data_IF_954386319780
#
_entry.id   IF_954386319780
#
_cell.length_a   1.000
_cell.length_b   1.000
_cell.length_c   1.000
_cell.angle_alpha   90.00
_cell.angle_beta   90.00
_cell.angle_gamma   90.00
#
_symmetry.space_group_name_H-M   'P 1'
#
loop_
_entity.id
_entity.type
_entity.pdbx_description
1 polymer ?
#
# COMPACT_ATOMS: atom_id res chain seq x y z
N UNK A 1 -36.10 -3.10 36.87
CA UNK A 1 -36.03 -4.14 35.89
C UNK A 1 -34.74 -3.79 34.92
N UNK A 2 -33.63 -4.28 35.17
CA UNK A 2 -32.57 -4.62 34.25
C UNK A 2 -33.21 -4.92 32.54
N UNK A 3 -32.50 -4.31 31.59
CA UNK A 3 -32.62 -4.62 30.49
C UNK A 3 -31.69 -5.56 30.26
N UNK A 4 -31.87 -6.81 29.76
CA UNK A 4 -30.40 -7.72 29.57
C UNK A 4 -29.70 -7.25 28.02
N UNK A 5 -28.63 -6.74 28.49
CA UNK A 5 -27.28 -6.25 27.20
C UNK A 5 -27.94 -6.90 25.89
N UNK A 6 -27.77 -6.47 24.81
CA UNK A 6 -27.95 -6.97 23.74
C UNK A 6 -26.24 -6.65 22.91
N UNK A 7 -25.86 -8.36 23.31
CA UNK A 7 -25.19 -8.72 22.27
C UNK A 7 -24.65 -8.26 21.22
N UNK A 8 -23.89 -7.29 21.00
CA UNK A 8 -23.11 -6.68 19.64
C UNK A 8 -23.81 -7.93 18.92
N UNK A 9 -24.40 -7.72 17.55
CA UNK A 9 -24.13 -8.84 16.57
C UNK A 9 -22.76 -8.99 16.41
N UNK A 10 -22.57 -10.30 15.56
CA UNK A 10 -21.41 -10.80 15.51
C UNK A 10 -20.58 -10.41 14.16
N UNK A 11 -19.31 -9.87 13.86
CA UNK A 11 -18.84 -9.26 12.89
C UNK A 11 -19.28 -9.91 11.63
N UNK A 12 -20.43 -9.07 10.61
CA UNK A 12 -20.64 -9.64 9.35
C UNK A 12 -18.82 -10.05 8.76
N UNK A 13 -19.08 -11.27 8.14
CA UNK A 13 -17.86 -11.23 7.86
C UNK A 13 -17.68 -10.58 5.90
N UNK A 14 -17.46 -9.19 5.86
CA UNK A 14 -17.55 -8.45 4.64
C UNK A 14 -16.72 -8.95 3.62
N UNK A 15 -15.29 -9.73 3.99
CA UNK A 15 -14.71 -10.33 2.63
C UNK A 15 -14.94 -11.30 1.97
N UNK A 16 -16.25 -11.93 2.44
CA UNK A 16 -16.94 -13.43 1.58
C UNK A 16 -17.62 -12.50 0.31
N UNK A 17 -18.05 -11.04 0.54
CA UNK A 17 -18.67 -10.58 -0.85
C UNK A 17 -18.15 -9.77 -2.31
N UNK A 18 -16.69 -9.99 -1.64
CA UNK A 18 -15.61 -9.07 -2.66
C UNK A 18 -15.50 -10.30 -3.90
N UNK A 19 -16.02 -10.13 -5.13
CA UNK A 19 -15.16 -11.31 -6.23
C UNK A 19 -13.78 -11.39 -6.09
N UNK A 20 -13.72 -12.72 -6.17
CA UNK A 20 -11.87 -13.11 -6.01
C UNK A 20 -11.51 -12.87 -7.61
N UNK A 21 -10.93 -12.31 -8.17
CA UNK A 21 -9.87 -12.01 -9.71
C UNK A 21 -8.78 -12.86 -9.82
N UNK A 22 -8.62 -13.72 -10.58
CA UNK A 22 -7.86 -15.22 -10.43
C UNK A 22 -6.56 -14.38 -11.25
N UNK A 23 -5.31 -14.68 -10.90
CA UNK A 23 -4.01 -14.35 -11.60
C UNK A 23 -3.35 -15.82 -12.45
N UNK A 24 -3.47 -16.25 -13.64
CA UNK A 24 -3.07 -17.09 -13.96
C UNK A 24 -1.53 -17.11 -13.37
N UNK A 25 -1.11 -18.82 -12.52
CA UNK A 25 0.03 -19.06 -12.13
C UNK A 25 0.49 -18.59 -10.54
N UNK A 26 -1.07 -17.85 -9.83
CA UNK A 26 -1.27 -17.49 -8.20
C UNK A 26 -1.93 -18.06 -8.15
N UNK A 27 -1.55 -18.08 -6.61
CA UNK A 27 -2.87 -18.20 -4.92
C UNK A 27 -3.14 -17.73 -4.32
N UNK A 28 -4.58 -17.64 -4.33
CA UNK A 28 -4.93 -17.05 -3.05
C UNK A 28 -4.68 -17.58 -1.98
N UNK A 29 -4.00 -17.08 -0.60
CA UNK A 29 -3.70 -17.20 0.67
C UNK A 29 -4.61 -16.42 1.55
N UNK A 30 -4.96 -17.17 2.63
CA UNK A 30 -5.20 -16.39 3.89
C UNK A 30 -4.77 -16.83 5.08
N UNK A 31 -3.67 -15.67 5.56
CA UNK A 31 -3.05 -16.01 7.26
C UNK A 31 -3.98 -15.27 8.50
N UNK A 32 -3.48 -15.71 9.24
CA UNK A 32 -3.26 -14.90 10.62
C UNK A 32 -2.37 -14.15 10.47
N UNK A 33 -2.47 -12.86 10.79
CA UNK A 33 -1.28 -11.72 11.06
C UNK A 33 -1.76 -11.20 12.49
N UNK A 34 -1.37 -12.07 13.41
CA UNK A 34 -1.36 -11.41 14.97
C UNK A 34 -2.60 -11.10 15.43
N UNK A 35 -3.73 -12.18 15.21
CA UNK A 35 -5.31 -12.04 14.90
C UNK A 35 -5.59 -11.03 14.08
N UNK A 36 -5.02 -10.49 12.91
CA UNK A 36 -6.01 -10.18 12.11
C UNK A 36 -5.62 -11.42 10.40
N UNK A 37 -6.91 -11.49 10.16
CA UNK A 37 -6.73 -12.41 8.73
C UNK A 37 -6.48 -11.52 7.57
N UNK A 38 -5.38 -11.56 6.83
CA UNK A 38 -4.57 -11.14 5.88
C UNK A 38 -4.86 -12.19 4.33
N UNK A 39 -5.13 -11.26 3.84
CA UNK A 39 -5.03 -11.51 2.72
C UNK A 39 -3.80 -11.75 1.66
N UNK A 40 -3.67 -12.66 1.16
CA UNK A 40 -2.25 -13.05 -0.07
C UNK A 40 -2.75 -13.54 -1.69
N UNK A 41 -1.49 -12.80 -2.62
CA UNK A 41 -1.73 -13.70 -3.82
C UNK A 41 -0.24 -13.94 -3.91
N UNK A 42 0.35 -15.70 -4.34
CA UNK A 42 1.24 -15.77 -4.36
C UNK A 42 1.63 -16.45 -5.61
N UNK A 43 3.10 -16.28 -6.05
CA UNK A 43 3.28 -17.21 -7.42
C UNK A 43 4.61 -17.35 -7.68
N UNK A 44 5.03 -17.42 -8.75
CA UNK A 44 6.39 -17.85 -8.95
C UNK A 44 7.27 -19.09 -8.38
N UNK A 45 8.51 -18.60 -8.92
CA UNK A 45 9.56 -19.46 -8.14
C UNK A 45 9.71 -19.76 -6.47
N UNK A 46 9.23 -21.05 -5.89
CA UNK A 46 9.31 -21.02 -4.40
C UNK A 46 10.62 -21.11 -3.85
N UNK A 47 11.42 -21.14 -4.99
CA UNK A 47 12.95 -21.07 -4.24
C UNK A 47 14.27 -20.06 -4.70
N UNK A 48 12.75 -19.24 -5.56
CA UNK A 48 13.37 -17.79 -5.62
C UNK A 48 13.75 -16.82 -4.29
N UNK A 49 14.49 -15.86 -4.66
CA UNK A 49 14.65 -14.73 -3.60
C UNK A 49 12.95 -14.31 -3.45
N UNK A 50 12.60 -13.87 -2.18
CA UNK A 50 11.04 -13.59 -1.79
C UNK A 50 10.64 -12.20 -1.87
N UNK A 51 9.97 -11.66 -3.08
CA UNK A 51 9.20 -10.55 -2.99
C UNK A 51 7.98 -10.04 -2.52
N UNK A 52 7.60 -9.07 -1.59
CA UNK A 52 6.98 -9.17 -0.94
C UNK A 52 6.23 -7.36 -1.40
N UNK A 53 5.12 -7.13 -2.25
CA UNK A 53 4.55 -6.24 -2.91
C UNK A 53 3.05 -5.83 -2.10
N UNK A 54 3.07 -3.97 -1.89
CA UNK A 54 2.17 -3.83 -1.10
C UNK A 54 1.75 -2.12 -1.91
N UNK A 55 -0.04 -2.30 -2.16
CA UNK A 55 -0.24 -1.22 -2.67
C UNK A 55 -0.91 -0.40 -1.86
N UNK A 56 -1.69 0.49 -1.89
CA UNK A 56 -2.05 1.61 -1.34
C UNK A 56 -3.27 2.04 -1.83
N UNK A 57 -3.68 3.42 -1.25
CA UNK A 57 -5.26 3.73 -1.83
C UNK A 57 -5.81 4.12 -3.41
N UNK A 58 -6.51 4.28 -3.66
CA UNK A 58 -7.67 2.99 -3.53
C UNK A 58 -7.78 1.47 -3.73
N UNK A 59 -6.37 1.29 -4.18
CA UNK A 59 -5.86 -0.24 -4.62
C UNK A 59 -5.94 -1.22 -3.65
N UNK A 60 -5.32 -2.89 -4.28
CA UNK A 60 -5.54 -3.48 -3.29
C UNK A 60 -4.18 -4.14 -4.28
N UNK A 61 -4.13 -6.01 -3.55
CA UNK A 61 -3.25 -6.29 -4.70
C UNK A 61 -3.23 -6.41 -6.20
N UNK A 62 -4.56 -6.12 -6.78
CA UNK A 62 -4.54 -5.95 -8.11
C UNK A 62 -3.65 -4.89 -8.63
N UNK A 63 -3.15 -4.03 -8.18
CA UNK A 63 -2.33 -3.00 -8.58
C UNK A 63 -1.03 -3.71 -9.14
N UNK A 64 -1.13 -5.13 -8.69
CA UNK A 64 0.61 -5.50 -9.06
C UNK A 64 -0.02 -6.76 -10.18
N UNK A 65 -1.02 -6.70 -10.34
CA UNK A 65 -1.10 -7.55 -11.76
C UNK A 65 -0.22 -8.51 -12.94
N UNK A 66 0.06 -6.94 -13.23
CA UNK A 66 0.61 -6.60 -14.31
C UNK A 66 2.51 -6.99 -14.12
N UNK A 67 2.87 -6.49 -13.28
CA UNK A 67 4.04 -6.91 -12.69
C UNK A 67 4.32 -7.86 -11.88
N UNK A 68 3.64 -8.45 -11.67
CA UNK A 68 3.63 -10.24 -10.97
C UNK A 68 3.63 -11.06 -11.48
N UNK A 69 3.58 -11.25 -12.83
CA UNK A 69 4.00 -12.32 -13.96
C UNK A 69 5.64 -11.93 -14.05
N UNK A 70 5.79 -10.96 -14.54
CA UNK A 70 7.30 -10.84 -14.97
C UNK A 70 8.09 -11.14 -13.92
N UNK A 71 8.48 -10.29 -12.41
CA UNK A 71 8.93 -11.09 -11.57
C UNK A 71 8.58 -12.25 -11.21
N UNK A 72 7.59 -13.25 -11.60
CA UNK A 72 7.42 -14.10 -11.19
C UNK A 72 8.59 -15.68 -11.98
N UNK A 73 9.01 -14.89 -12.86
CA UNK A 73 10.34 -15.68 -13.52
C UNK A 73 11.63 -16.33 -13.11
N UNK A 74 11.69 -15.26 -12.01
CA UNK A 74 12.78 -15.17 -10.99
C UNK A 74 12.44 -15.54 -9.35
N UNK A 75 11.75 -14.47 -9.47
CA UNK A 75 11.50 -14.60 -8.08
C UNK A 75 10.11 -15.37 -7.28
N UNK A 76 10.06 -15.46 -5.85
CA UNK A 76 8.97 -16.03 -5.22
C UNK A 76 7.96 -14.87 -4.67
N UNK A 77 6.58 -14.42 -5.65
CA UNK A 77 6.25 -13.19 -5.59
C UNK A 77 4.87 -13.18 -4.56
N UNK A 78 4.77 -12.55 -3.59
CA UNK A 78 3.75 -11.92 -2.91
C UNK A 78 3.40 -10.64 -2.79
N UNK A 79 2.03 -10.37 -3.52
CA UNK A 79 1.26 -8.93 -2.97
C UNK A 79 0.26 -9.50 -1.81
N UNK A 80 0.32 -8.70 -0.93
CA UNK A 80 -0.48 -8.87 0.10
C UNK A 80 -1.08 -7.69 0.31
N UNK A 81 -2.78 -7.80 0.82
CA UNK A 81 -3.66 -6.61 0.63
C UNK A 81 -3.54 -6.50 2.35
N UNK A 82 -3.53 -5.26 2.41
CA UNK A 82 -3.33 -4.65 3.83
C UNK A 82 -4.31 -4.57 4.63
N UNK A 83 -4.24 -4.34 5.96
CA UNK A 83 -5.48 -4.17 7.00
C UNK A 83 -6.93 -3.32 6.07
N UNK A 84 -8.09 -3.71 6.29
CA UNK A 84 -8.37 -2.77 5.09
C UNK A 84 -8.95 -2.63 4.21
N UNK A 85 -8.13 -3.20 2.98
CA UNK A 85 -8.32 -3.42 1.39
C UNK A 85 -8.44 -4.60 0.95
N UNK A 86 -8.90 -4.66 -0.13
CA UNK A 86 -9.05 -5.93 -0.82
C UNK A 86 -9.75 -7.05 0.05
N UNK A 87 -9.77 -8.52 0.23
CA UNK A 87 -9.89 -9.39 0.73
C UNK A 87 -9.13 -9.72 2.39
N UNK A 88 -8.46 -8.71 2.74
CA UNK A 88 -7.92 -8.70 4.37
C UNK A 88 -9.00 -8.24 4.79
N UNK A 89 -9.15 -8.71 6.61
CA UNK A 89 -9.88 -8.34 7.29
C UNK A 89 -9.48 -6.79 7.52
N UNK A 90 -11.32 -6.09 7.80
CA UNK A 90 -11.24 -4.28 8.25
C UNK A 90 -11.40 -4.50 9.97
N UNK A 91 -10.55 -4.69 10.61
CA UNK A 91 -10.79 -4.52 12.15
C UNK A 91 -10.72 -3.20 12.80
N UNK A 92 -11.61 -2.82 13.85
CA UNK A 92 -11.48 -1.61 14.87
C UNK A 92 -9.78 -1.93 15.01
N UNK A 93 -9.26 -1.05 14.79
CA UNK A 93 -7.89 -0.85 15.75
C UNK A 93 -7.14 0.16 14.86
N UNK A 94 -5.82 0.83 15.80
CA UNK A 94 -4.93 1.68 14.80
C UNK A 94 -4.44 1.21 13.48
N UNK A 95 -4.51 2.48 12.61
CA UNK A 95 -4.10 2.23 11.71
C UNK A 95 -2.54 3.23 10.95
N UNK A 96 -2.51 3.03 12.45
CA UNK A 96 -0.76 3.85 11.63
C UNK A 96 -0.07 2.55 11.67
N UNK A 97 0.80 2.94 10.73
CA UNK A 97 1.86 2.35 10.01
C UNK A 97 2.85 1.37 10.72
N UNK A 98 3.09 1.53 11.84
CA UNK A 98 3.65 1.11 12.80
C UNK A 98 3.04 -0.60 13.14
N UNK A 99 2.03 0.24 13.78
CA UNK A 99 0.46 -0.86 14.12
C UNK A 99 0.30 -2.01 12.58
N UNK A 100 0.48 -1.01 11.65
CA UNK A 100 -0.19 -2.03 10.20
C UNK A 100 1.60 -3.18 10.02
N UNK A 101 2.60 -2.33 9.84
CA UNK A 101 3.45 -2.84 9.57
C UNK A 101 3.67 -4.12 10.45
N UNK A 102 3.53 -4.43 12.13
CA UNK A 102 3.31 -5.90 12.55
C UNK A 102 2.99 -6.84 12.58
N UNK A 103 1.47 -6.43 11.64
CA UNK A 103 0.89 -7.66 11.02
C UNK A 103 1.07 -7.85 9.76
N UNK A 104 1.55 -6.67 8.79
CA UNK A 104 2.47 -7.73 7.35
C UNK A 104 3.42 -8.13 7.61
N UNK A 105 4.25 -7.88 8.76
CA UNK A 105 5.30 -8.93 9.17
C UNK A 105 4.97 -10.42 9.82
N UNK A 106 4.09 -10.13 10.46
CA UNK A 106 3.13 -11.54 10.81
C UNK A 106 2.72 -12.22 9.60
N UNK A 107 2.15 -11.90 8.63
CA UNK A 107 1.68 -12.25 7.60
C UNK A 107 2.87 -12.65 6.95
N UNK A 108 3.88 -12.00 6.69
CA UNK A 108 5.06 -12.45 5.47
C UNK A 108 5.58 -13.86 6.67
N UNK A 109 5.66 -14.11 7.80
CA UNK A 109 6.02 -14.97 8.56
C UNK A 109 5.42 -16.12 8.35
N UNK A 110 4.23 -15.95 8.50
CA UNK A 110 2.76 -17.15 8.50
C UNK A 110 2.87 -17.66 6.93
N UNK A 111 3.69 -17.01 5.76
CA UNK A 111 3.68 -17.61 4.72
C UNK A 111 5.01 -17.97 4.63
N UNK A 112 5.64 -17.97 5.31
CA UNK A 112 6.89 -19.20 5.61
C UNK A 112 8.03 -18.29 4.93
N UNK A 113 8.24 -17.44 4.85
CA UNK A 113 9.09 -16.24 4.55
C UNK A 113 9.78 -15.85 5.94
N UNK A 114 11.39 -15.80 5.34
CA UNK A 114 12.10 -15.28 6.57
C UNK A 114 12.85 -14.11 6.38
N UNK A 115 13.43 -13.73 5.03
CA UNK A 115 13.91 -13.11 4.70
C UNK A 115 13.76 -12.40 3.13
N UNK A 116 13.38 -11.14 2.79
CA UNK A 116 12.65 -10.69 1.50
C UNK A 116 12.71 -9.25 1.29
N UNK A 117 12.56 -8.85 -0.16
CA UNK A 117 12.73 -7.85 -1.15
C UNK A 117 11.53 -6.93 -0.63
N UNK A 118 11.19 -5.82 -0.38
CA UNK A 118 9.87 -5.38 -0.23
C UNK A 118 9.48 -3.95 -1.26
N UNK A 119 8.27 -4.06 -1.63
CA UNK A 119 8.40 -3.22 -2.80
C UNK A 119 7.00 -2.60 -2.34
N UNK A 120 7.01 -1.65 -2.60
CA UNK A 120 5.55 -0.77 -1.67
C UNK A 120 5.13 0.56 -2.45
N UNK A 121 3.78 0.40 -3.60
CA UNK A 121 3.48 2.32 -3.29
C UNK A 121 1.88 2.70 -2.52
N UNK A 122 2.51 3.86 -2.73
CA UNK A 122 0.88 5.24 -1.97
C UNK A 122 1.20 4.59 -0.24
N UNK A 123 0.25 4.32 0.46
CA UNK A 123 0.03 3.57 1.45
C UNK A 123 0.70 2.95 2.11
N UNK A 124 1.41 1.72 1.02
CA UNK A 124 1.67 0.79 0.93
C UNK A 124 3.16 1.47 1.38
N UNK A 125 3.76 1.98 0.81
CA UNK A 125 5.32 2.30 0.83
C UNK A 125 4.95 3.26 2.16
N UNK A 126 4.09 3.84 3.03
CA UNK A 126 4.09 4.21 4.49
C UNK A 126 4.36 2.94 5.34
N UNK A 127 3.64 1.99 5.08
CA UNK A 127 3.49 0.48 6.33
C UNK A 127 5.30 -0.22 5.43
N UNK A 128 5.65 -0.04 4.40
CA UNK A 128 6.62 -0.53 4.29
C UNK A 128 8.03 0.43 5.22
N UNK A 129 7.92 1.57 5.44
CA UNK A 129 8.79 2.39 6.06
C UNK A 129 9.22 1.98 7.12
N UNK A 130 7.75 2.05 7.71
CA UNK A 130 7.77 1.41 8.93
C UNK A 130 8.65 0.26 9.17
N UNK A 131 8.11 -0.64 8.55
CA UNK A 131 8.38 -2.03 8.93
C UNK A 131 9.68 -2.08 8.66
N UNK A 132 10.54 -1.54 7.63
CA UNK A 132 11.64 -1.37 7.18
C UNK A 132 12.56 -0.84 8.56
N UNK A 133 11.86 -0.38 9.26
CA UNK A 133 12.65 0.39 10.67
C UNK A 133 12.43 -0.53 11.84
N UNK A 134 11.36 -0.97 12.04
CA UNK A 134 11.19 -1.96 12.88
C UNK A 134 11.66 -3.15 12.83
N UNK A 135 12.06 -3.92 11.70
CA UNK A 135 12.44 -5.13 11.26
C UNK A 135 13.78 -5.28 10.20
N UNK A 136 15.00 -4.08 10.13
CA UNK A 136 15.84 -4.04 9.31
C UNK A 136 16.35 -5.73 8.57
N UNK A 137 16.41 -6.32 10.08
CA UNK A 137 17.10 -7.99 9.61
C UNK A 137 16.29 -9.04 8.84
N UNK A 138 14.95 -8.59 8.67
CA UNK A 138 14.47 -9.36 7.73
C UNK A 138 14.29 -8.69 6.09
N UNK A 139 14.76 -7.31 5.78
CA UNK A 139 14.47 -6.99 4.71
C UNK A 139 15.75 -7.28 4.23
N UNK A 140 16.20 -7.70 2.80
CA UNK A 140 17.28 -7.65 1.98
C UNK A 140 17.42 -6.25 1.06
N UNK A 141 16.35 -5.61 0.91
CA UNK A 141 15.90 -4.21 0.64
C UNK A 141 14.82 -3.38 0.73
N UNK A 142 14.45 -2.35 0.14
CA UNK A 142 13.29 -1.63 -0.03
C UNK A 142 13.04 -0.26 -1.05
N UNK A 143 12.29 -0.95 -1.63
CA UNK A 143 11.58 -0.07 -2.80
C UNK A 143 10.26 0.53 -2.58
N UNK A 144 10.23 1.81 -2.32
CA UNK A 144 9.09 2.83 -2.56
C UNK A 144 8.94 3.65 -4.04
N UNK A 145 7.58 3.51 -4.20
CA UNK A 145 7.03 3.84 -5.52
C UNK A 145 6.10 5.39 -5.09
N UNK A 146 6.64 6.68 -5.61
CA UNK A 146 5.57 7.58 -5.40
C UNK A 146 4.96 8.11 -4.38
N UNK A 147 5.46 7.74 -3.45
CA UNK A 147 4.98 8.15 -1.67
C UNK A 147 5.02 9.52 -1.23
N UNK A 148 4.71 9.98 -0.01
CA UNK A 148 5.15 11.37 0.82
C UNK A 148 4.40 10.09 1.89
N UNK A 149 6.09 10.02 2.91
CA UNK A 149 6.23 8.85 3.77
C UNK A 149 5.64 10.62 5.08
N UNK A 150 4.69 9.49 5.83
CA UNK A 150 4.37 10.77 7.32
C UNK A 150 5.11 11.15 8.19
N UNK A 151 5.42 12.22 8.08
CA UNK A 151 6.63 12.92 9.07
C UNK A 151 7.96 13.26 8.48
N UNK A 152 8.37 12.53 7.27
CA UNK A 152 9.24 12.27 6.51
C UNK A 152 9.21 13.15 5.02
N UNK A 153 8.33 13.15 4.49
CA UNK A 153 8.46 13.53 2.93
C UNK A 153 6.86 14.18 2.58
N UNK A 154 5.95 13.25 3.40
CA UNK A 154 4.70 14.17 3.23
C UNK A 154 4.32 15.51 4.25
N UNK A 155 3.73 16.48 3.11
CA UNK A 155 3.73 17.94 3.15
C UNK A 155 2.95 18.00 4.94
N UNK A 156 2.97 18.74 5.61
CA UNK A 156 2.41 19.31 6.60
C UNK A 156 0.92 19.93 6.64
N UNK A 157 0.85 20.55 4.73
CA UNK A 157 -0.29 21.57 4.59
C UNK A 157 -0.43 21.06 3.56
N UNK A 158 -1.85 21.07 3.15
CA UNK A 158 -2.84 21.42 1.71
C UNK A 158 -2.23 22.29 1.31
N UNK A 159 -1.79 22.33 -0.27
CA UNK A 159 -1.18 23.65 -0.92
C UNK A 159 -2.64 24.61 -1.24
N UNK A 160 -2.55 26.06 -0.71
CA UNK A 160 -3.83 26.66 -1.68
C UNK A 160 -3.93 27.19 -2.88
N UNK A 161 -2.68 26.48 -3.66
CA UNK A 161 -2.76 27.20 -5.77
C UNK A 161 -3.35 25.79 -5.88
N UNK A 162 -4.14 26.74 -6.65
CA UNK A 162 -5.50 25.41 -7.45
C UNK A 162 -4.47 24.06 -8.19
N UNK A 163 -3.72 24.74 -8.62
CA UNK A 163 -2.86 24.00 -9.88
C UNK A 163 -2.24 22.17 -8.86
N UNK A 164 -1.90 22.34 -7.58
CA UNK A 164 -1.40 21.36 -7.03
C UNK A 164 -2.10 21.18 -5.80
N UNK A 165 -3.30 21.60 -5.72
CA UNK A 165 -4.60 21.29 -4.41
C UNK A 165 -5.09 19.98 -5.03
N UNK A 166 -5.31 19.73 -6.47
CA UNK A 166 -5.84 18.60 -6.47
C UNK A 166 -5.14 17.57 -6.26
N UNK A 167 -3.96 17.44 -6.20
CA UNK A 167 -2.89 16.37 -5.52
C UNK A 167 -3.39 15.92 -4.59
N UNK A 168 -3.42 16.65 -3.32
CA UNK A 168 -3.63 16.55 -1.78
C UNK A 168 -4.86 16.62 -1.36
N UNK A 169 -5.78 17.15 -1.69
CA UNK A 169 -7.00 17.89 -1.21
C UNK A 169 -7.80 16.80 -0.34
N UNK A 170 -7.38 15.29 -1.02
CA UNK A 170 -7.93 14.32 -0.07
C UNK A 170 -7.25 13.99 1.39
N UNK A 171 -6.44 14.70 1.46
CA UNK A 171 -5.60 14.26 2.72
C UNK A 171 -6.58 14.98 3.87
N UNK A 172 -6.77 16.03 3.27
CA UNK A 172 -7.59 17.56 4.46
C UNK A 172 -9.09 16.24 4.77
N UNK A 173 -9.67 16.47 3.40
CA UNK A 173 -10.63 15.55 3.22
C UNK A 173 -11.32 13.99 3.91
N UNK A 174 -9.69 13.33 4.21
CA UNK A 174 -10.37 12.06 5.13
C UNK A 174 -10.02 12.05 6.30
N UNK A 175 -9.86 12.79 6.59
CA UNK A 175 -9.49 13.51 8.02
C UNK A 175 -10.69 13.99 8.81
N UNK A 176 -11.59 14.69 8.27
CA UNK A 176 -12.47 14.95 9.00
C UNK A 176 -13.62 13.91 9.17
N UNK A 177 -14.06 13.92 10.65
CA UNK A 177 -14.32 12.40 10.96
C UNK A 177 -15.85 12.34 10.13
N UNK A 178 -16.76 11.34 10.10
CA UNK A 178 -18.24 11.03 9.46
C UNK A 178 -18.31 11.86 8.21
N UNK A 179 -18.09 13.03 7.76
CA UNK A 179 -18.11 13.83 6.49
C UNK A 179 -17.74 12.65 5.31
N UNK A 180 -16.31 12.49 4.91
CA UNK A 180 -16.20 11.38 4.02
C UNK A 180 -17.30 10.31 4.42
N UNK A 181 -17.63 9.59 4.91
CA UNK A 181 -18.40 8.32 5.21
C UNK A 181 -19.56 8.66 4.26
N UNK A 182 -20.33 9.83 5.36
CA UNK A 182 -21.70 10.58 4.60
C UNK A 182 -21.98 10.95 3.02
N UNK A 183 -21.02 11.90 2.56
CA UNK A 183 -20.84 12.09 1.41
C UNK A 183 -20.24 11.00 0.22
N UNK A 184 -19.57 10.26 0.73
CA UNK A 184 -19.10 8.97 -0.31
C UNK A 184 -20.18 7.78 -0.04
N UNK A 185 -20.80 7.45 0.70
CA UNK A 185 -21.76 6.34 0.82
C UNK A 185 -22.69 6.30 -0.35
N UNK A 186 -22.63 5.38 -1.26
CA UNK A 186 -23.16 4.74 -2.39
C UNK A 186 -22.76 5.77 -3.38
N UNK A 187 -21.30 5.88 -3.16
CA UNK A 187 -20.96 6.87 -4.49
C UNK A 187 -19.27 6.25 -4.62
N UNK A 188 -18.54 5.23 -4.01
CA UNK A 188 -17.41 4.93 -3.73
C UNK A 188 -16.74 4.70 -5.21
N UNK A 189 -17.93 3.97 -6.35
CA UNK A 189 -17.43 3.83 -7.75
C UNK A 189 -16.93 5.26 -8.13
N UNK A 190 -17.79 6.18 -8.06
CA UNK A 190 -17.85 7.51 -8.75
C UNK A 190 -16.34 8.09 -8.09
N UNK A 191 -16.20 8.02 -7.02
CA UNK A 191 -14.94 8.83 -6.04
C UNK A 191 -13.39 7.78 -6.16
N UNK A 192 -13.74 6.67 -6.30
CA UNK A 192 -12.41 6.47 -7.10
C UNK A 192 -12.34 6.07 -8.11
N UNK A 193 -13.14 6.23 -9.51
CA UNK A 193 -12.80 6.88 -10.62
C UNK A 193 -12.40 7.75 -10.76
N UNK A 194 -12.73 8.81 -10.10
CA UNK A 194 -12.52 9.73 -10.13
C UNK A 194 -11.04 10.35 -9.63
N UNK A 195 -10.52 9.58 -8.32
CA UNK A 195 -9.36 9.85 -7.95
C UNK A 195 -8.23 8.45 -8.47
N UNK A 196 -8.53 7.46 -9.38
CA UNK A 196 -7.43 6.95 -9.94
C UNK A 196 -7.55 7.75 -11.73
N UNK A 197 -8.51 8.37 -12.28
CA UNK A 197 -8.88 8.99 -13.36
C UNK A 197 -7.83 10.12 -13.39
N UNK A 198 -7.70 11.46 -12.08
CA UNK A 198 -7.25 12.33 -11.90
C UNK A 198 -5.75 12.25 -11.56
N UNK A 199 -5.08 11.17 -11.37
CA UNK A 199 -3.42 10.86 -11.16
C UNK A 199 -2.99 10.34 -11.34
N UNK A 200 -3.31 9.32 -13.20
CA UNK A 200 -2.46 8.82 -13.95
C UNK A 200 -2.61 9.56 -14.99
N UNK A 201 -1.24 9.95 -15.61
CA UNK A 201 -1.43 10.38 -16.98
C UNK A 201 -2.04 10.24 -18.16
N UNK A 202 -2.65 9.28 -18.13
CA UNK A 202 -3.73 8.77 -19.40
C UNK A 202 -5.05 8.51 -18.46
N UNK A 203 -5.97 9.44 -18.82
CA UNK A 203 -7.46 8.70 -18.49
C UNK A 203 -7.86 7.74 -18.89
N UNK A 204 -7.29 6.94 -19.85
CA UNK A 204 -7.44 5.58 -20.29
C UNK A 204 -6.87 4.42 -19.28
N UNK A 205 -5.93 4.55 -18.70
CA UNK A 205 -5.42 3.64 -18.00
C UNK A 205 -6.06 2.41 -17.39
N UNK A 206 -7.11 3.07 -17.02
CA UNK A 206 -8.14 2.77 -15.72
C UNK A 206 -9.33 2.20 -16.69
N UNK A 207 -9.94 1.17 -17.09
CA UNK A 207 -11.32 0.78 -17.47
C UNK A 207 -12.36 1.03 -16.42
N UNK A 208 -13.62 0.75 -17.38
CA UNK A 208 -14.30 0.60 -15.94
C UNK A 208 -14.70 -0.49 -15.33
N UNK A 209 -14.33 -1.98 -15.80
CA UNK A 209 -14.17 -3.09 -15.03
C UNK A 209 -12.74 -2.80 -13.98
N UNK A 210 -11.74 -2.63 -14.27
CA UNK A 210 -10.75 -1.94 -13.45
C UNK A 210 -10.97 -1.17 -12.29
N UNK A 211 -11.65 -0.12 -12.92
CA UNK A 211 -12.68 0.84 -11.78
C UNK A 211 -13.68 -0.19 -10.27
N UNK A 212 -14.25 -1.13 -11.16
CA UNK A 212 -15.45 -1.44 -10.24
C UNK A 212 -14.40 -2.51 -9.30
N UNK A 213 -13.37 -3.21 -10.13
CA UNK A 213 -12.85 -4.48 -8.69
C UNK A 213 -11.89 -3.36 -7.68
N UNK A 214 -11.17 -2.40 -7.83
CA UNK A 214 -10.57 -1.29 -6.88
C UNK A 214 -12.03 -0.80 -6.02
N UNK A 215 -12.90 0.10 -6.32
CA UNK A 215 -14.69 0.64 -5.70
C UNK A 215 -14.79 -0.41 -5.13
N UNK A 216 -15.39 -1.80 -5.07
CA UNK A 216 -15.60 -2.79 -4.60
C UNK A 216 -15.38 -3.43 -3.37
N UNK A 217 -13.81 -2.72 -3.31
CA UNK A 217 -13.18 -3.32 -1.67
C UNK A 217 -13.40 -1.75 -1.10
N UNK A 218 -13.84 -0.61 -1.44
CA UNK A 218 -13.89 0.43 -0.91
C UNK A 218 -15.27 0.94 -0.32
N UNK A 219 -15.74 0.27 -1.32
CA UNK A 219 -18.00 -0.12 -0.91
C UNK A 219 -18.28 -1.22 0.06
N UNK A 220 -17.12 -2.13 0.12
CA UNK A 220 -17.36 -3.70 0.86
C UNK A 220 -17.85 -3.10 2.75
N UNK A 221 -18.53 -3.60 3.28
CA UNK A 221 -18.26 -3.40 4.52
C UNK A 221 -17.48 -2.81 5.29
N UNK A 222 -17.59 -1.46 5.98
CA UNK A 222 -16.20 -1.55 6.46
C UNK A 222 -14.67 -1.20 5.68
N UNK A 223 -15.12 -1.05 4.58
CA UNK A 223 -13.79 -0.78 3.50
C UNK A 223 -13.61 0.86 3.79
N UNK A 224 -14.69 1.72 3.15
CA UNK A 224 -14.17 3.61 3.66
C UNK A 224 -13.66 3.56 4.26
N UNK A 225 -14.48 3.04 6.22
CA UNK A 225 -13.81 3.50 7.41
C UNK A 225 -12.20 3.43 7.44
N UNK A 226 -11.92 1.99 7.38
CA UNK A 226 -10.77 1.36 7.04
C UNK A 226 -9.75 2.05 6.23
N UNK A 227 -10.29 2.45 4.94
CA UNK A 227 -9.36 3.16 4.03
C UNK A 227 -8.97 4.85 4.57
N UNK A 228 -9.82 5.11 5.22
CA UNK A 228 -9.68 6.46 5.62
C UNK A 228 -8.71 6.63 7.10
N UNK A 229 -8.61 5.28 8.04
CA UNK A 229 -8.63 5.47 8.97
C UNK A 229 -6.88 5.91 8.78
N UNK A 230 -6.31 5.19 7.83
CA UNK A 230 -4.65 5.61 7.38
C UNK A 230 -4.60 6.78 7.59
N UNK A 231 -5.47 7.80 6.95
CA UNK A 231 -5.06 9.40 6.57
C UNK A 231 -4.98 9.56 8.33
N UNK A 232 -5.92 9.28 8.89
CA UNK A 232 -6.37 9.98 10.56
C UNK A 232 -5.57 9.28 11.51
N UNK A 233 -4.76 8.16 10.69
CA UNK A 233 -3.36 7.88 11.77
C UNK A 233 -2.06 8.53 11.44
N UNK A 234 -2.20 9.26 10.39
CA UNK A 234 -0.67 9.76 9.92
C UNK A 234 -0.36 9.84 10.61
N UNK A 235 -0.91 11.26 11.90
CA UNK A 235 0.27 12.09 12.46
C UNK A 235 0.66 11.23 13.68
N UNK A 236 0.40 10.07 13.80
CA UNK A 236 0.65 9.30 14.90
C UNK A 236 1.55 7.94 14.42
N UNK A 237 1.61 8.15 13.01
CA UNK A 237 2.50 7.66 11.73
C UNK A 237 4.07 8.10 12.11
N UNK A 238 3.83 9.53 11.77
CA UNK A 238 4.88 10.55 11.84
C UNK A 238 5.71 10.45 12.83
N UNK A 239 4.90 10.64 14.11
CA UNK A 239 5.60 10.62 15.24
C UNK A 239 6.44 9.16 15.95
N UNK A 240 5.41 8.48 15.77
CA UNK A 240 6.55 6.92 15.80
C UNK A 240 7.82 7.10 14.45
N UNK A 241 7.58 7.34 13.48
CA UNK A 241 8.74 7.22 12.31
C UNK A 241 9.58 8.24 13.23
N UNK A 242 9.32 9.28 13.72
CA UNK A 242 10.58 9.96 14.01
C UNK A 242 11.00 9.79 15.65
N UNK A 243 10.71 8.94 16.40
CA UNK A 243 11.03 8.32 17.65
C UNK A 243 11.89 7.10 17.69
N UNK A 244 11.51 6.49 16.28
CA UNK A 244 12.85 5.68 15.77
C UNK A 244 14.22 6.00 15.19
N UNK A 245 13.94 7.17 14.51
CA UNK A 245 14.73 7.73 13.44
C UNK A 245 15.80 8.31 14.67
N UNK A 246 15.26 9.27 15.61
CA UNK A 246 16.25 10.13 16.39
C UNK A 246 17.56 8.52 16.75
N UNK A 247 16.86 7.09 16.56
CA UNK A 247 17.98 6.48 17.34
C UNK A 247 18.72 5.70 16.04
N UNK A 248 18.16 5.55 15.12
CA UNK A 248 18.38 4.54 13.95
C UNK A 248 17.69 5.49 12.72
N UNK A 249 19.19 5.15 11.30
CA UNK A 249 18.46 4.89 10.14
C UNK A 249 18.18 3.76 9.28
N UNK A 250 17.58 4.05 8.43
CA UNK A 250 16.89 3.09 7.48
C UNK A 250 18.76 2.12 6.70
N UNK A 251 19.09 1.13 7.02
CA UNK A 251 20.56 0.63 7.03
C UNK A 251 19.90 -0.47 5.88
N UNK A 252 19.13 -1.13 4.95
CA UNK A 252 18.70 -1.55 4.24
C UNK A 252 19.03 -0.72 3.11
N UNK A 253 19.36 -1.20 2.11
CA UNK A 253 19.39 -0.61 0.71
C UNK A 253 18.30 -0.15 0.08
N UNK A 254 17.99 0.71 -0.28
CA UNK A 254 16.59 1.89 -0.84
C UNK A 254 16.41 2.22 -2.21
N UNK A 255 15.28 1.98 -2.83
CA UNK A 255 15.16 2.05 -4.09
C UNK A 255 13.88 3.16 -4.17
N UNK A 256 14.36 4.67 -4.68
CA UNK A 256 13.07 5.09 -4.67
C UNK A 256 12.68 5.39 -6.20
N UNK A 257 11.36 5.32 -6.42
CA UNK A 257 10.79 5.40 -7.44
C UNK A 257 9.63 5.93 -7.91
N UNK A 258 10.11 6.86 -8.70
CA UNK A 258 9.58 8.20 -9.01
C UNK A 258 9.04 8.24 -10.50
N UNK A 259 8.07 8.78 -10.56
CA UNK A 259 7.70 8.82 -12.11
C UNK A 259 7.41 10.38 -12.40
N UNK A 260 7.66 10.73 -13.89
CA UNK A 260 7.61 11.92 -14.95
C UNK A 260 6.70 12.99 -14.17
N UNK A 261 5.10 12.42 -13.76
CA UNK A 261 4.07 12.84 -13.85
C UNK A 261 3.81 12.76 -12.27
N UNK A 262 4.25 11.65 -11.19
CA UNK A 262 4.41 11.54 -10.23
C UNK A 262 4.23 12.72 -9.35
N UNK A 263 3.34 11.66 -7.78
CA UNK A 263 3.97 13.09 -6.73
C UNK A 263 4.55 13.49 -6.03
N UNK A 264 5.36 12.29 -6.04
CA UNK A 264 6.95 12.89 -5.96
C UNK A 264 7.78 12.69 -6.73
N UNK A 265 8.57 14.19 -7.22
CA UNK A 265 9.68 14.02 -8.15
C UNK A 265 11.39 13.38 -8.28
N UNK A 266 11.22 13.30 -6.94
CA UNK A 266 12.65 12.41 -6.57
C UNK A 266 12.73 11.96 -5.17
N UNK A 267 11.82 10.38 -5.09
CA UNK A 267 11.73 9.75 -4.16
C UNK A 267 13.44 9.51 -3.36
N UNK A 268 14.51 9.00 -4.06
CA UNK A 268 15.92 8.61 -3.24
C UNK A 268 16.10 10.07 -2.69
N UNK A 269 15.92 11.19 -3.29
CA UNK A 269 16.57 12.60 -2.91
C UNK A 269 15.63 13.16 -1.76
N UNK A 270 14.39 12.32 -1.07
CA UNK A 270 13.88 12.46 0.18
C UNK A 270 13.85 11.64 0.98
N UNK A 271 14.44 10.54 0.97
CA UNK A 271 14.86 9.68 1.95
C UNK A 271 16.61 9.63 2.14
N UNK A 272 17.66 10.13 1.13
CA UNK A 272 18.98 9.99 1.71
C UNK A 272 18.88 10.64 2.48
N UNK A 273 18.01 11.88 3.53
CA UNK A 273 18.46 12.15 4.67
C UNK A 273 18.12 10.94 5.79
N UNK A 274 17.67 10.18 5.56
CA UNK A 274 16.71 8.75 6.58
C UNK A 274 17.79 7.58 6.53
N UNK A 275 18.03 7.17 5.20
CA UNK A 275 19.02 6.35 4.33
C UNK A 275 20.40 5.93 4.21
N UNK A 276 21.05 4.92 4.80
CA UNK A 276 22.47 5.08 4.52
C UNK A 276 22.93 4.83 3.01
N UNK A 277 21.62 3.98 2.37
CA UNK A 277 22.21 3.83 0.94
C UNK A 277 20.75 3.70 0.25
N UNK A 278 20.52 5.23 -0.67
CA UNK A 278 19.58 5.29 -1.58
C UNK A 278 19.66 5.31 -2.85
N UNK A 279 19.15 4.90 -3.60
CA UNK A 279 18.94 5.14 -5.05
C UNK A 279 17.71 5.03 -5.59
N UNK A 280 18.01 6.05 -6.82
CA UNK A 280 16.25 5.94 -7.59
C UNK A 280 16.70 5.52 -9.07
N UNK A 281 15.33 5.80 -9.45
CA UNK A 281 14.74 5.68 -10.54
C UNK A 281 13.15 6.65 -11.17
N UNK A 282 13.55 7.09 -12.01
CA UNK A 282 12.65 8.36 -12.94
C UNK A 282 11.50 7.25 -13.77
N UNK A 283 10.65 6.65 -13.42
CA UNK A 283 9.98 6.16 -14.81
C UNK A 283 9.10 6.67 -15.71
N UNK A 284 9.45 6.95 -16.63
CA UNK A 284 9.21 8.23 -17.70
C UNK A 284 7.36 7.36 -18.01
N UNK A 285 6.87 8.66 -18.58
CA UNK A 285 5.31 8.28 -19.18
C UNK A 285 4.06 7.66 -18.05
N UNK A 286 4.46 8.19 -17.23
CA UNK A 286 3.29 7.60 -15.87
C UNK A 286 2.93 8.86 -14.96
N UNK A 287 1.91 8.63 -14.23
CA UNK A 287 1.06 9.51 -13.21
C UNK A 287 1.78 8.39 -11.51
N UNK A 288 1.08 8.78 -10.83
CA UNK A 288 0.97 8.40 -9.88
C UNK A 288 0.88 6.97 -9.98
N UNK A 289 -0.21 6.05 -10.40
CA UNK A 289 -0.28 4.88 -10.37
C UNK A 289 1.07 3.92 -11.49
N UNK A 290 2.00 3.89 -11.05
CA UNK A 290 3.12 3.70 -11.62
C UNK A 290 3.20 2.30 -12.24
N UNK A 291 2.82 1.11 -11.30
CA UNK A 291 2.28 -0.19 -11.24
C UNK A 291 1.22 -0.64 -12.70
N UNK A 292 0.55 0.37 -12.15
CA UNK A 292 -0.63 -0.02 -13.71
C UNK A 292 -0.34 1.10 -15.35
N UNK A 293 0.31 1.68 -15.08
CA UNK A 293 0.75 2.84 -15.97
C UNK A 293 1.45 2.29 -16.71
N UNK A 294 3.32 1.62 -16.07
CA UNK A 294 4.77 1.49 -16.82
C UNK A 294 4.82 0.12 -15.74
N UNK A 295 3.99 -0.65 -16.42
CA UNK A 295 4.10 -2.68 -15.38
C UNK A 295 5.63 -3.05 -16.00
N UNK A 296 6.37 -2.66 -17.44
CA UNK A 296 7.49 -3.29 -17.48
C UNK A 296 9.21 -2.54 -16.67
N UNK A 297 8.24 -1.22 -16.90
CA UNK A 297 9.42 -0.41 -16.12
C UNK A 297 9.78 -1.04 -15.01
N UNK A 298 8.51 -0.64 -14.33
CA UNK A 298 8.24 -1.20 -12.73
C UNK A 298 9.58 -2.36 -12.61
N UNK A 299 8.74 -3.59 -12.82
CA UNK A 299 9.29 -4.72 -13.29
C UNK A 299 10.81 -4.87 -13.17
N UNK A 300 11.16 -4.15 -14.54
CA UNK A 300 12.60 -3.94 -14.78
C UNK A 300 13.51 -3.50 -13.67
N UNK A 301 13.53 -2.33 -13.21
CA UNK A 301 13.64 -1.69 -11.86
C UNK A 301 13.63 -2.45 -10.67
N UNK A 302 12.60 -2.95 -10.19
CA UNK A 302 12.72 -4.11 -9.51
C UNK A 302 13.48 -4.87 -9.23
N UNK A 303 13.56 -6.14 -10.68
CA UNK A 303 14.60 -6.71 -11.11
C UNK A 303 15.85 -6.79 -10.88
N UNK A 304 16.27 -5.48 -11.34
CA UNK A 304 17.22 -4.97 -11.52
C UNK A 304 17.87 -4.21 -10.15
N UNK A 305 17.26 -3.67 -8.95
CA UNK A 305 17.26 -3.53 -7.61
C UNK A 305 17.76 -5.45 -6.86
N UNK A 306 16.93 -5.68 -7.07
CA UNK A 306 16.99 -7.39 -6.45
C UNK A 306 17.39 -7.78 -7.07
N UNK A 307 19.28 -8.42 -6.42
CA UNK A 307 20.32 -9.19 -6.51
C UNK A 307 20.19 -10.57 -5.86
N UNK A 308 20.50 -11.80 -6.82
CA UNK A 308 20.61 -12.76 -5.74
C UNK A 308 20.75 -13.36 -5.03
N UNK A 309 22.60 -12.66 -5.32
CA UNK A 309 23.17 -13.06 -3.81
C UNK A 309 23.80 -12.35 -2.65
N UNK A 310 22.04 -11.45 -2.16
CA UNK A 310 22.24 -10.49 -1.01
C UNK A 310 21.69 -11.29 0.33
#
# INVERSE_FOLDING_TARGET
>A
MNDPASTPPAPSNPVRDLPLTDLTGFTHRWVDAGGVRLHAVEGGRPDGPAVVLLAGFPQTWWAWRKVMPVLADRFRVMAIDLPGQGHSERPHMSYDTHTVAAHIHAAVEALGVRTYWLAAHDIGAWVAFSLALENPSRLRGLALLDAGIPGITLPDAVPTDPERAWKTWHFAFHLVPELPEVLLADREREYVGWFLKAKTLSPTTFDGAEIEQYAASVAADGGLRASLAYYRDASTSARKNHEVLERQRLTVPVLGVSSSHGSIPDMAASLRPWADHATGVVVPDAGHFIPDEQPDAVAAALADFITEDA
#
